data_IF_704822507092
#
_entry.id   IF_704822507092
#
_cell.length_a   1.000
_cell.length_b   1.000
_cell.length_c   1.000
_cell.angle_alpha   90.00
_cell.angle_beta   90.00
_cell.angle_gamma   90.00
#
_symmetry.space_group_name_H-M   'P 1'
#
loop_
_entity.id
_entity.type
_entity.pdbx_description
1 polymer ?
#
# COMPACT_ATOMS: atom_id res chain seq x y z
N UNK A 1 -26.11 -7.92 10.78
CA UNK A 1 -24.72 -8.66 10.59
C UNK A 1 -24.44 -9.70 11.43
N UNK A 2 -23.95 -11.19 10.80
CA UNK A 2 -23.50 -12.37 11.90
C UNK A 2 -22.04 -12.00 11.96
N UNK A 3 -21.71 -12.20 12.76
CA UNK A 3 -20.05 -12.23 13.64
C UNK A 3 -19.58 -13.59 13.40
N UNK A 4 -18.44 -13.61 13.28
CA UNK A 4 -17.65 -15.21 13.61
C UNK A 4 -17.68 -15.20 14.92
N UNK A 5 -17.17 -15.69 15.64
CA UNK A 5 -16.88 -16.18 17.11
C UNK A 5 -15.52 -15.32 17.52
N UNK A 6 -14.77 -15.25 17.04
CA UNK A 6 -13.61 -14.64 17.01
C UNK A 6 -13.90 -13.10 17.09
N UNK A 7 -14.58 -12.38 15.84
CA UNK A 7 -15.03 -11.54 16.00
C UNK A 7 -15.93 -10.87 17.05
N UNK A 8 -16.86 -11.65 17.22
CA UNK A 8 -17.28 -11.52 18.80
C UNK A 8 -16.53 -11.07 19.60
N UNK A 9 -15.41 -11.79 20.12
CA UNK A 9 -14.75 -11.99 21.02
C UNK A 9 -13.88 -10.61 21.00
N UNK A 10 -12.95 -10.61 19.74
CA UNK A 10 -12.35 -9.32 19.54
C UNK A 10 -13.79 -7.68 20.00
N UNK A 11 -15.21 -7.96 19.78
CA UNK A 11 -15.77 -7.10 20.29
C UNK A 11 -15.62 -6.72 21.67
N UNK A 12 -16.14 -7.48 22.40
CA UNK A 12 -15.94 -7.76 23.58
C UNK A 12 -14.55 -7.31 24.40
N UNK A 13 -13.56 -7.86 23.41
CA UNK A 13 -12.30 -7.69 24.46
C UNK A 13 -11.71 -6.06 23.92
N UNK A 14 -11.66 -5.65 22.79
CA UNK A 14 -11.85 -4.17 22.76
C UNK A 14 -12.64 -2.91 23.71
N UNK A 15 -13.66 -3.33 23.03
CA UNK A 15 -14.81 -2.42 24.24
C UNK A 15 -14.30 -2.40 25.85
N UNK A 16 -14.08 -3.77 26.65
CA UNK A 16 -13.38 -3.29 27.84
C UNK A 16 -12.42 -3.14 27.72
N UNK A 17 -11.29 -3.11 27.11
CA UNK A 17 -9.68 -2.53 27.27
C UNK A 17 -10.18 -1.03 27.22
N UNK A 18 -10.74 -0.48 26.11
CA UNK A 18 -11.35 0.63 26.21
C UNK A 18 -11.76 1.08 27.51
N UNK A 19 -12.71 0.64 28.21
CA UNK A 19 -13.61 0.90 29.33
C UNK A 19 -12.44 1.13 30.51
N UNK A 20 -11.60 -0.42 30.87
CA UNK A 20 -10.48 -0.14 31.76
C UNK A 20 -9.13 0.92 31.77
N UNK A 21 -8.99 0.98 30.23
CA UNK A 21 -8.05 2.13 30.25
C UNK A 21 -6.37 1.34 30.86
N UNK A 22 -5.99 -0.46 31.11
CA UNK A 22 -5.15 -0.64 31.80
C UNK A 22 -3.89 -0.90 30.75
N UNK A 23 -3.71 -0.19 29.45
CA UNK A 23 -3.31 -0.57 28.35
C UNK A 23 -3.27 0.76 27.56
N UNK A 24 -2.16 0.99 26.98
CA UNK A 24 -2.37 2.29 26.13
C UNK A 24 -2.60 2.03 24.51
N UNK A 25 -1.74 0.52 24.27
CA UNK A 25 -2.73 -0.34 22.84
C UNK A 25 -2.83 -1.37 22.56
N UNK A 26 -4.34 -1.27 21.96
CA UNK A 26 -4.46 -3.02 21.88
C UNK A 26 -4.22 -3.31 20.45
N UNK A 27 -3.88 -4.90 19.93
CA UNK A 27 -3.09 -5.37 18.98
C UNK A 27 -4.48 -6.34 18.53
N UNK A 28 -5.35 -5.89 17.52
CA UNK A 28 -6.10 -6.47 16.74
C UNK A 28 -5.08 -7.02 15.57
N UNK A 29 -4.86 -8.28 15.25
CA UNK A 29 -4.18 -8.74 13.88
C UNK A 29 -5.59 -10.09 13.60
N UNK A 30 -5.16 -9.80 12.34
CA UNK A 30 -5.97 -11.20 11.23
C UNK A 30 -5.23 -11.46 9.94
N UNK A 31 -5.20 -12.36 9.57
CA UNK A 31 -5.36 -12.77 7.43
C UNK A 31 -6.23 -11.64 6.83
N UNK A 32 -5.68 -11.96 5.92
CA UNK A 32 -6.78 -10.89 4.48
C UNK A 32 -7.87 -11.88 4.58
N UNK A 33 -8.93 -11.09 4.97
CA UNK A 33 -10.62 -11.67 4.79
C UNK A 33 -10.92 -11.87 5.78
N UNK A 34 -10.57 -11.63 6.76
CA UNK A 34 -10.43 -11.66 8.23
C UNK A 34 -12.17 -10.46 8.98
N UNK A 35 -12.09 -9.51 7.80
CA UNK A 35 -13.04 -8.66 8.21
C UNK A 35 -12.83 -7.01 9.35
N UNK A 36 -11.54 -7.18 9.63
CA UNK A 36 -10.15 -6.38 10.19
C UNK A 36 -10.93 -5.04 10.20
N UNK A 37 -10.70 -4.13 9.24
CA UNK A 37 -11.58 -2.78 8.58
C UNK A 37 -12.76 -2.84 9.14
N UNK A 38 -13.80 -3.88 8.75
CA UNK A 38 -15.57 -3.97 9.22
C UNK A 38 -15.76 -3.99 10.53
N UNK A 39 -14.65 -4.50 11.63
CA UNK A 39 -14.64 -4.34 12.90
C UNK A 39 -14.22 -3.63 13.48
N UNK A 40 -13.17 -2.38 12.77
CA UNK A 40 -12.89 -0.72 13.22
C UNK A 40 -13.57 -0.38 13.03
N UNK A 41 -14.56 0.15 11.99
CA UNK A 41 -15.72 0.89 11.96
C UNK A 41 -16.40 0.60 13.69
N UNK A 42 -16.87 -0.37 13.33
CA UNK A 42 -17.91 -1.10 14.66
C UNK A 42 -17.34 -0.30 15.84
N UNK A 43 -16.03 -0.71 16.26
CA UNK A 43 -15.28 0.16 17.34
C UNK A 43 -15.60 1.31 17.08
N UNK A 44 -15.17 1.84 16.20
CA UNK A 44 -15.66 3.70 16.11
C UNK A 44 -16.76 3.98 16.75
N UNK A 45 -17.86 3.34 16.22
CA UNK A 45 -19.10 3.65 16.08
C UNK A 45 -19.65 3.48 17.74
N UNK A 46 -18.66 2.42 18.61
CA UNK A 46 -19.15 1.98 19.61
C UNK A 46 -18.56 2.89 20.86
N UNK A 47 -17.26 4.14 20.40
CA UNK A 47 -17.11 4.75 21.18
C UNK A 47 -17.42 6.65 21.18
N UNK A 48 -17.75 6.90 22.66
CA UNK A 48 -18.67 7.93 22.82
C UNK A 48 -17.55 9.52 22.72
N UNK A 49 -16.86 9.75 21.76
CA UNK A 49 -15.75 10.94 20.92
C UNK A 49 -15.76 10.84 19.88
N UNK A 50 -14.42 11.60 20.05
CA UNK A 50 -13.71 11.33 18.63
C UNK A 50 -12.44 10.69 18.15
N UNK A 51 -12.68 9.21 17.38
CA UNK A 51 -12.31 8.32 16.60
C UNK A 51 -11.52 8.54 15.22
N UNK A 52 -10.10 9.27 15.33
CA UNK A 52 -9.07 9.25 14.47
C UNK A 52 -8.69 7.90 13.35
N UNK A 53 -8.78 7.90 12.69
CA UNK A 53 -8.18 6.48 11.67
C UNK A 53 -6.83 6.95 10.73
N UNK A 54 -5.79 6.04 10.98
CA UNK A 54 -4.50 6.22 10.08
C UNK A 54 -4.31 4.97 9.47
N UNK A 55 -3.11 4.89 8.98
CA UNK A 55 -2.44 3.77 8.17
C UNK A 55 -0.91 4.29 7.89
N UNK A 56 -0.14 3.73 7.59
CA UNK A 56 1.32 4.44 7.22
C UNK A 56 1.38 4.54 6.08
N UNK A 57 0.87 4.36 5.27
CA UNK A 57 0.94 4.81 3.68
C UNK A 57 -0.15 6.09 3.45
N UNK A 58 -0.36 6.90 2.12
CA UNK A 58 -1.10 7.83 2.03
C UNK A 58 -2.38 6.37 1.30
N UNK A 59 -1.91 6.18 0.58
CA UNK A 59 -2.63 4.66 -0.35
C UNK A 59 -3.21 3.92 0.51
N UNK A 60 -2.76 3.30 1.72
CA UNK A 60 -3.79 2.56 2.56
C UNK A 60 -4.84 3.57 3.28
N UNK A 61 -4.38 4.96 3.52
CA UNK A 61 -5.63 6.14 4.66
C UNK A 61 -6.45 5.92 3.25
N UNK A 62 -6.42 5.97 1.97
CA UNK A 62 -7.54 6.15 1.06
C UNK A 62 -8.08 5.06 1.29
N UNK A 63 -7.77 3.63 0.79
CA UNK A 63 -8.62 2.85 1.10
C UNK A 63 -9.31 2.86 2.64
N UNK A 64 -8.96 2.89 3.49
CA UNK A 64 -9.92 3.31 4.50
C UNK A 64 -10.90 4.63 4.20
N UNK A 65 -10.75 5.52 3.58
CA UNK A 65 -11.43 6.70 3.15
C UNK A 65 -12.90 6.09 2.09
N UNK A 66 -12.38 5.16 1.10
CA UNK A 66 -13.19 4.81 0.31
C UNK A 66 -14.28 3.28 1.24
N UNK A 67 -13.64 3.46 2.46
CA UNK A 67 -14.53 2.24 3.11
C UNK A 67 -15.48 2.77 4.22
N UNK A 68 -15.62 4.27 4.19
CA UNK A 68 -16.19 5.10 5.03
C UNK A 68 -15.41 5.99 6.06
N UNK A 69 -14.34 5.46 6.45
CA UNK A 69 -13.47 6.25 7.49
C UNK A 69 -13.32 7.41 6.99
N UNK A 70 -13.97 8.34 6.25
CA UNK A 70 -13.45 9.69 5.45
C UNK A 70 -12.42 10.54 5.57
N UNK A 71 -12.53 10.93 7.20
CA UNK A 71 -11.07 11.51 7.71
C UNK A 71 -9.71 10.63 7.95
N UNK A 72 -9.78 9.62 7.29
CA UNK A 72 -8.46 8.81 7.43
C UNK A 72 -6.87 9.11 7.13
N UNK A 73 -6.37 9.27 7.46
CA UNK A 73 -4.79 9.68 7.26
C UNK A 73 -3.64 9.02 7.35
N UNK A 74 -2.58 9.82 6.76
CA UNK A 74 -1.50 8.57 7.06
C UNK A 74 -0.99 9.47 8.92
N UNK A 75 -0.56 8.43 9.21
CA UNK A 75 0.28 8.54 10.71
C UNK A 75 1.28 9.76 10.80
N UNK A 76 2.21 10.09 9.58
CA UNK A 76 3.06 11.01 9.90
C UNK A 76 2.09 12.44 9.44
N UNK A 77 0.81 12.29 8.60
CA UNK A 77 0.54 13.86 8.68
C UNK A 77 -0.22 14.01 9.83
N UNK A 78 -0.71 12.36 10.84
CA UNK A 78 -1.42 13.36 12.41
C UNK A 78 -0.14 13.44 13.13
N UNK A 79 0.34 13.42 13.24
CA UNK A 79 1.25 13.59 14.32
C UNK A 79 2.20 14.32 14.36
N UNK A 80 2.82 15.16 12.86
CA UNK A 80 4.32 15.92 12.59
C UNK A 80 3.34 16.90 11.78
N UNK A 81 4.05 18.06 12.19
CA UNK A 81 4.09 19.43 11.25
C UNK A 81 5.87 19.40 10.46
N UNK A 82 5.51 20.07 9.10
CA UNK A 82 6.90 20.62 8.53
C UNK A 82 7.58 21.80 9.09
N UNK A 83 8.46 21.13 9.54
CA UNK A 83 9.68 22.20 10.43
C UNK A 83 11.17 23.30 9.45
N UNK A 84 11.00 22.13 8.37
CA UNK A 84 11.90 22.82 7.25
C UNK A 84 12.96 21.88 6.96
N UNK A 85 13.90 21.93 5.93
CA UNK A 85 14.86 21.16 5.14
C UNK A 85 15.82 21.49 5.72
N UNK A 86 16.54 19.84 5.69
CA UNK A 86 18.21 19.99 6.08
C UNK A 86 18.98 19.52 4.91
N UNK A 87 20.09 20.12 4.39
CA UNK A 87 20.98 19.32 3.81
C UNK A 87 22.06 17.92 4.49
N UNK A 88 21.61 16.95 4.38
CA UNK A 88 22.45 15.67 4.27
C UNK A 88 23.25 15.26 3.05
N UNK A 89 24.15 15.01 3.72
CA UNK A 89 25.73 14.69 2.68
C UNK A 89 25.81 13.15 2.84
N UNK A 90 25.45 12.53 1.71
CA UNK A 90 25.49 10.76 1.33
C UNK A 90 27.41 10.92 1.75
N UNK A 91 27.65 10.17 2.95
CA UNK A 91 29.12 9.58 3.24
C UNK A 91 29.50 8.53 2.43
N UNK A 92 29.12 8.01 1.13
CA UNK A 92 29.24 7.17 0.64
C UNK A 92 29.70 8.04 -1.56
N UNK A 93 28.72 8.72 -1.21
CA UNK A 93 28.68 9.39 -3.16
C UNK A 93 29.00 10.69 -2.65
N UNK A 94 29.03 11.36 -1.82
CA UNK A 94 29.39 12.77 -1.72
C UNK A 94 28.34 13.61 -2.03
N UNK A 95 27.11 13.04 -2.39
CA UNK A 95 26.15 13.79 -2.90
C UNK A 95 25.62 14.30 -1.99
N UNK A 96 25.18 15.85 -1.64
CA UNK A 96 24.15 16.48 -0.73
C UNK A 96 22.78 16.48 -1.10
N UNK A 97 21.96 15.86 -0.57
CA UNK A 97 20.93 15.41 -0.60
C UNK A 97 19.76 16.64 0.56
N UNK A 98 18.72 17.23 0.15
CA UNK A 98 17.73 18.02 1.14
C UNK A 98 16.88 17.35 1.67
N UNK A 99 16.91 17.03 2.75
CA UNK A 99 15.10 16.43 3.75
C UNK A 99 14.81 16.96 4.09
N UNK A 100 13.63 16.90 3.94
CA UNK A 100 12.13 17.42 4.98
C UNK A 100 12.39 17.51 6.04
N UNK A 101 12.84 17.97 7.12
CA UNK A 101 12.54 18.29 8.52
C UNK A 101 10.58 17.86 9.21
N UNK A 102 10.67 17.36 9.92
CA UNK A 102 9.32 16.81 10.50
C UNK A 102 9.59 17.11 12.11
N UNK A 103 8.65 18.12 12.66
CA UNK A 103 8.40 17.81 14.49
C UNK A 103 7.11 17.76 14.68
N UNK A 104 7.56 16.77 16.42
CA UNK A 104 6.08 16.75 16.63
C UNK A 104 4.72 17.57 16.91
N UNK A 105 3.79 17.59 16.19
CA UNK A 105 2.58 18.57 16.34
C UNK A 105 2.14 17.95 17.74
N UNK A 106 2.84 18.90 18.67
CA UNK A 106 1.49 18.28 20.25
C UNK A 106 0.20 18.94 20.32
N UNK A 107 0.08 19.29 19.29
CA UNK A 107 -1.24 20.35 18.95
C UNK A 107 -2.48 19.34 18.28
N UNK A 108 -1.48 18.04 17.91
CA UNK A 108 -2.34 17.47 16.88
C UNK A 108 -4.07 16.52 17.68
N UNK A 109 -4.86 16.99 16.83
CA UNK A 109 -6.25 15.79 17.57
C UNK A 109 -6.03 14.53 17.76
N UNK A 110 -4.83 14.22 17.66
CA UNK A 110 -4.53 12.62 18.38
C UNK A 110 -4.24 13.24 20.46
N UNK A 111 -4.56 14.33 20.74
CA UNK A 111 -4.05 14.37 22.27
C UNK A 111 -5.76 14.31 22.70
N UNK A 112 -6.77 14.67 22.05
CA UNK A 112 -7.74 15.32 22.41
C UNK A 112 -8.68 13.94 22.05
N UNK A 113 -8.27 13.02 20.93
CA UNK A 113 -9.14 11.78 20.64
C UNK A 113 -9.51 10.86 21.62
N UNK A 114 -10.82 9.81 21.74
CA UNK A 114 -10.87 8.85 22.31
C UNK A 114 -10.14 7.44 22.07
N UNK A 115 -9.76 7.69 20.86
CA UNK A 115 -9.20 6.04 20.18
C UNK A 115 -9.04 6.62 19.03
N UNK A 116 -7.43 6.10 18.63
CA UNK A 116 -6.63 5.86 17.30
C UNK A 116 -6.92 4.81 16.49
N UNK A 117 -7.31 4.47 15.33
CA UNK A 117 -7.23 3.16 14.52
C UNK A 117 -5.99 3.28 13.92
N UNK A 118 -5.30 2.64 13.43
CA UNK A 118 -4.61 2.53 12.75
C UNK A 118 -4.33 0.96 11.97
N UNK A 119 -4.79 0.99 10.26
CA UNK A 119 -4.58 0.07 9.88
C UNK A 119 -3.34 -0.01 9.09
N UNK A 120 -2.71 -1.44 8.58
CA UNK A 120 -1.38 -1.63 7.86
C UNK A 120 -0.42 -1.48 8.86
N UNK A 121 -0.64 -1.82 10.23
CA UNK A 121 0.43 -1.34 11.28
C UNK A 121 1.68 -2.22 11.25
N UNK A 122 1.65 -3.03 10.14
CA UNK A 122 2.88 -3.82 9.72
C UNK A 122 4.71 -2.89 9.10
N UNK A 123 3.97 -1.96 9.45
CA UNK A 123 4.54 -0.85 8.37
C UNK A 123 5.74 0.03 8.80
N UNK A 124 5.20 0.04 10.59
CA UNK A 124 5.17 0.72 11.68
C UNK A 124 6.74 0.63 12.05
N UNK A 125 8.09 1.57 12.24
CA UNK A 125 9.06 1.81 12.83
C UNK A 125 8.98 2.40 14.22
N UNK A 126 10.09 1.91 14.83
CA UNK A 126 9.84 1.99 16.03
C UNK A 126 10.00 3.95 16.73
N UNK A 127 10.23 5.03 15.87
CA UNK A 127 10.49 5.88 15.92
C UNK A 127 8.98 6.37 15.68
N UNK A 128 8.55 6.48 14.99
CA UNK A 128 7.01 6.77 14.34
C UNK A 128 5.80 5.96 15.38
N UNK A 129 6.24 4.74 16.14
CA UNK A 129 5.82 3.90 16.95
C UNK A 129 5.63 5.03 18.35
N UNK A 130 6.72 5.24 18.71
CA UNK A 130 6.91 5.94 20.11
C UNK A 130 6.24 7.53 20.25
N UNK A 131 6.54 7.76 19.23
CA UNK A 131 5.65 9.67 18.68
C UNK A 131 4.23 9.05 18.62
N UNK A 132 3.80 7.99 17.89
CA UNK A 132 2.30 8.42 18.24
C UNK A 132 2.02 8.24 19.65
N UNK A 133 2.72 7.40 20.31
CA UNK A 133 2.32 7.00 21.74
C UNK A 133 2.62 8.13 22.51
N UNK A 134 3.44 9.23 22.12
CA UNK A 134 3.95 9.92 23.58
C UNK A 134 2.20 10.44 23.19
N UNK A 135 1.11 10.71 22.91
CA UNK A 135 0.04 11.55 22.88
C UNK A 135 -0.42 11.49 24.21
N UNK A 136 -0.40 9.34 25.08
CA UNK A 136 -1.25 8.93 25.72
C UNK A 136 -2.51 8.80 25.15
N UNK A 137 -2.88 8.50 24.17
CA UNK A 137 -4.45 8.27 23.32
C UNK A 137 -4.32 7.04 23.56
N UNK A 138 -5.11 6.07 24.16
CA UNK A 138 -5.97 4.61 23.39
C UNK A 138 -5.41 4.52 21.60
N UNK A 139 -4.67 3.33 21.47
CA UNK A 139 -4.30 3.30 19.98
C UNK A 139 -4.82 1.48 19.82
N UNK A 140 -5.74 1.53 18.98
CA UNK A 140 -5.88 0.51 18.29
C UNK A 140 -5.10 -0.07 17.06
N UNK A 141 -4.18 -0.89 16.91
CA UNK A 141 -3.75 -1.58 15.99
C UNK A 141 -3.95 -2.53 15.25
N UNK A 142 -4.13 -2.28 13.93
CA UNK A 142 -4.87 -3.39 13.07
C UNK A 142 -3.04 -4.03 12.05
N UNK A 143 -3.37 -5.53 11.89
CA UNK A 143 -2.06 -5.96 11.36
C UNK A 143 -2.69 -7.26 10.40
N UNK A 144 -1.83 -7.45 9.65
CA UNK A 144 -1.64 -8.91 9.31
C UNK A 144 -0.06 -9.34 9.32
N UNK A 145 0.09 -10.46 10.37
CA UNK A 145 1.17 -11.61 10.47
C UNK A 145 1.56 -11.97 9.49
N UNK A 146 0.92 -12.46 8.43
CA UNK A 146 0.96 -13.07 6.87
C UNK A 146 2.00 -12.09 5.77
N UNK A 147 1.60 -11.00 6.10
CA UNK A 147 2.07 -10.21 5.12
C UNK A 147 3.25 -9.95 5.34
N UNK A 148 3.92 -8.97 4.68
CA UNK A 148 5.44 -8.83 4.40
C UNK A 148 6.02 -7.40 4.96
N UNK A 149 6.87 -7.66 5.58
CA UNK A 149 7.62 -7.16 7.16
C UNK A 149 8.07 -5.62 6.64
N UNK A 150 8.09 -4.74 6.94
CA UNK A 150 8.54 -3.56 6.63
C UNK A 150 10.50 -3.76 5.99
N UNK A 151 10.98 -2.75 4.86
CA UNK A 151 11.99 -3.00 4.08
C UNK A 151 13.02 -2.56 4.58
N UNK A 152 12.67 -1.88 5.63
CA UNK A 152 14.13 -1.33 6.71
C UNK A 152 13.58 -1.37 8.21
N UNK A 153 14.35 -1.31 9.12
CA UNK A 153 13.81 -1.54 10.73
C UNK A 153 12.64 -2.82 10.77
N UNK A 154 12.74 -3.31 12.10
CA UNK A 154 11.45 -4.06 12.51
C UNK A 154 10.09 -3.70 12.58
N UNK A 155 9.12 -3.72 12.72
CA UNK A 155 7.65 -3.31 12.77
C UNK A 155 7.21 -3.37 14.10
N UNK A 156 7.30 -2.14 14.98
CA UNK A 156 6.92 -1.50 16.09
C UNK A 156 5.96 -2.50 16.91
N UNK A 157 4.47 -2.28 15.89
CA UNK A 157 3.73 -3.58 16.45
C UNK A 157 3.48 -4.28 16.49
N UNK A 158 4.28 -4.74 15.17
CA UNK A 158 4.08 -6.38 14.94
C UNK A 158 4.94 -7.38 15.80
N UNK A 159 6.25 -6.60 16.33
CA UNK A 159 7.33 -7.80 16.80
C UNK A 159 6.49 -7.83 18.47
N UNK A 160 5.34 -7.23 18.73
CA UNK A 160 5.14 -8.04 20.04
C UNK A 160 4.03 -9.17 19.59
N UNK A 161 3.01 -9.94 20.45
CA UNK A 161 2.08 -10.54 20.16
C UNK A 161 0.99 -9.28 20.22
N UNK A 162 -0.05 -10.28 18.89
CA UNK A 162 -1.46 -9.86 19.23
C UNK A 162 -2.27 -9.82 20.53
N UNK A 163 -3.13 -9.27 20.94
CA UNK A 163 -3.85 -9.61 21.81
C UNK A 163 -4.98 -9.94 21.43
N UNK A 164 -5.78 -10.06 20.35
CA UNK A 164 -6.94 -11.34 19.58
C UNK A 164 -5.80 -10.96 17.97
N UNK A 165 -5.99 -12.45 17.75
CA UNK A 165 -5.80 -13.21 16.16
C UNK A 165 -7.14 -13.82 15.69
N UNK A 166 -7.66 -12.68 14.88
CA UNK A 166 -8.53 -14.03 13.81
C UNK A 166 -8.12 -14.00 12.54
N UNK A 167 -7.83 -15.48 13.22
CA UNK A 167 -7.76 -16.61 12.42
C UNK A 167 -8.88 -17.52 11.30
N UNK A 168 -10.40 -17.20 11.81
CA UNK A 168 -11.39 -17.66 11.16
C UNK A 168 -11.09 -16.51 9.83
N UNK A 169 -11.47 -17.31 8.88
CA UNK A 169 -11.91 -16.59 7.25
C UNK A 169 -13.50 -16.64 7.27
N UNK A 170 -14.09 -15.63 7.12
CA UNK A 170 -15.43 -15.14 7.29
C UNK A 170 -16.47 -16.62 5.94
N UNK A 171 -17.70 -17.03 6.11
CA UNK A 171 -18.15 -17.84 5.30
C UNK A 171 -18.07 -17.47 4.00
N UNK A 172 -18.72 -16.74 3.66
CA UNK A 172 -18.34 -15.61 2.50
C UNK A 172 -17.08 -15.54 1.37
N UNK A 173 -15.85 -16.34 2.57
CA UNK A 173 -14.60 -15.90 2.14
C UNK A 173 -13.83 -17.13 1.94
N UNK A 174 -14.58 -18.16 2.16
CA UNK A 174 -14.21 -19.57 2.16
C UNK A 174 -14.12 -20.00 1.04
N UNK A 175 -15.27 -20.20 0.19
CA UNK A 175 -15.06 -20.56 -1.45
C UNK A 175 -14.36 -19.65 -1.89
N UNK A 176 -13.70 -18.84 -1.89
CA UNK A 176 -13.01 -17.99 -2.25
C UNK A 176 -11.72 -18.32 -3.08
N UNK A 177 -11.25 -19.04 -3.84
CA UNK A 177 -9.91 -19.55 -4.78
C UNK A 177 -9.08 -18.68 -4.15
N UNK A 178 -9.17 -17.53 -3.98
CA UNK A 178 -8.31 -16.59 -3.66
C UNK A 178 -7.25 -16.15 -2.55
N UNK A 179 -8.01 -16.78 -1.54
CA UNK A 179 -8.00 -16.82 -0.03
C UNK A 179 -7.53 -18.19 0.32
N UNK A 180 -8.11 -19.19 -0.04
CA UNK A 180 -7.30 -20.70 0.08
C UNK A 180 -5.93 -20.60 -0.49
N UNK A 181 -5.36 -20.04 -1.59
CA UNK A 181 -4.07 -20.05 -2.21
C UNK A 181 -3.78 -19.26 -1.15
N UNK A 182 -3.90 -17.87 -0.74
CA UNK A 182 -2.93 -17.45 0.07
C UNK A 182 -3.26 -18.22 1.74
N UNK A 183 -4.06 -18.82 1.83
CA UNK A 183 -4.04 -19.54 3.03
C UNK A 183 -3.25 -20.80 3.22
N UNK A 184 -2.64 -21.49 2.04
CA UNK A 184 -1.64 -22.53 1.36
C UNK A 184 -0.63 -21.75 1.54
N UNK A 185 -0.49 -20.90 0.97
CA UNK A 185 1.09 -20.42 0.72
C UNK A 185 1.33 -19.95 2.42
N UNK A 186 0.73 -19.49 3.35
CA UNK A 186 0.67 -18.93 4.38
C UNK A 186 0.98 -19.89 5.07
N UNK A 187 0.70 -21.30 5.26
CA UNK A 187 0.85 -22.34 6.04
C UNK A 187 2.32 -23.33 5.63
N UNK A 188 2.83 -22.63 4.44
CA UNK A 188 4.05 -22.90 3.91
C UNK A 188 3.54 -24.53 3.11
N UNK A 189 2.35 -24.46 2.13
CA UNK A 189 2.39 -25.29 1.43
C UNK A 189 2.69 -24.58 -0.41
N UNK A 190 2.80 -25.86 -0.55
CA UNK A 190 3.07 -25.26 -2.21
C UNK A 190 1.95 -24.95 -3.29
N UNK A 191 1.36 -24.30 -4.17
CA UNK A 191 0.47 -24.05 -4.48
C UNK A 191 0.57 -24.78 -5.98
N UNK A 192 0.06 -25.67 -6.60
CA UNK A 192 -0.11 -26.52 -7.90
C UNK A 192 -0.14 -26.09 -9.11
N UNK A 193 -0.22 -26.16 -10.50
CA UNK A 193 -0.64 -25.53 -11.35
C UNK A 193 -2.03 -26.21 -11.47
N UNK A 194 -3.49 -25.14 -11.90
CA UNK A 194 -4.28 -25.46 -12.00
C UNK A 194 -4.94 -24.96 -12.29
N UNK A 195 -6.42 -24.87 -12.97
CA UNK A 195 -7.33 -24.11 -12.58
C UNK A 195 -8.01 -24.03 -11.44
N UNK A 196 -8.12 -23.13 -10.09
CA UNK A 196 -9.28 -23.12 -9.43
C UNK A 196 -10.24 -22.41 -9.57
N UNK A 197 -11.11 -22.54 -10.39
CA UNK A 197 -12.43 -22.23 -10.18
C UNK A 197 -12.45 -20.09 -11.46
N UNK A 198 -13.26 -19.96 -11.38
CA UNK A 198 -13.46 -18.77 -11.86
C UNK A 198 -12.20 -17.66 -11.61
N UNK A 199 -12.03 -17.78 -10.26
CA UNK A 199 -11.15 -16.34 -9.24
C UNK A 199 -10.03 -16.94 -9.84
N UNK A 200 -9.34 -17.78 -9.73
CA UNK A 200 -7.60 -17.98 -9.75
C UNK A 200 -7.32 -19.10 -10.46
N UNK A 201 -6.17 -18.97 -11.28
CA UNK A 201 -5.22 -19.88 -12.20
C UNK A 201 -3.92 -19.82 -11.90
N UNK A 202 -3.43 -21.10 -11.72
CA UNK A 202 -1.66 -20.95 -11.72
C UNK A 202 -0.80 -21.47 -12.92
N UNK A 203 -0.34 -21.13 -13.48
CA UNK A 203 -0.33 -21.37 -14.97
C UNK A 203 1.96 -21.41 -15.01
N UNK A 204 2.07 -21.81 -16.04
CA UNK A 204 4.17 -21.66 -15.93
C UNK A 204 3.98 -20.64 -17.16
N UNK A 205 4.84 -20.24 -17.16
CA UNK A 205 5.52 -19.04 -18.36
C UNK A 205 5.39 -18.98 -19.63
N UNK A 206 5.15 -20.11 -19.89
CA UNK A 206 5.40 -20.51 -21.49
C UNK A 206 3.66 -20.61 -21.45
N UNK A 207 2.25 -20.39 -20.81
CA UNK A 207 1.25 -20.85 -20.90
C UNK A 207 0.62 -19.32 -20.90
N UNK A 208 1.23 -18.32 -20.10
CA UNK A 208 1.25 -16.72 -20.51
C UNK A 208 0.73 -16.43 -22.08
N UNK A 209 -0.89 -15.84 -21.89
CA UNK A 209 -1.21 -15.52 -23.06
C UNK A 209 -1.06 -13.74 -23.06
N UNK A 210 -0.80 -13.08 -24.30
CA UNK A 210 -0.53 -11.46 -24.16
C UNK A 210 -1.68 -10.55 -23.77
N UNK A 211 -2.65 -10.85 -24.14
CA UNK A 211 -4.28 -10.64 -23.75
C UNK A 211 -4.63 -10.73 -22.17
N UNK A 212 -4.38 -11.68 -22.07
CA UNK A 212 -4.75 -11.95 -20.38
C UNK A 212 -4.03 -10.87 -19.27
N UNK A 213 -2.89 -10.35 -20.40
CA UNK A 213 -1.62 -9.69 -19.28
C UNK A 213 -2.18 -8.55 -19.34
N UNK A 214 -2.77 -7.59 -20.87
CA UNK A 214 -2.94 -6.39 -21.01
C UNK A 214 -4.29 -6.14 -20.51
N UNK A 215 -5.19 -7.42 -20.03
CA UNK A 215 -6.48 -7.32 -19.30
C UNK A 215 -6.57 -6.95 -18.04
N UNK A 216 -5.53 -7.19 -17.32
CA UNK A 216 -5.32 -7.08 -15.99
C UNK A 216 -5.19 -5.51 -15.79
N UNK A 217 -6.12 -5.64 -14.48
CA UNK A 217 -5.69 -4.21 -13.97
C UNK A 217 -4.81 -3.70 -12.98
N UNK A 218 -3.52 -4.54 -13.09
CA UNK A 218 -2.55 -4.61 -12.56
C UNK A 218 -1.55 -5.64 -12.49
N UNK A 219 -0.43 -5.27 -13.05
CA UNK A 219 0.50 -6.36 -13.25
C UNK A 219 1.95 -6.37 -11.91
N UNK A 220 1.90 -7.52 -10.95
CA UNK A 220 2.61 -7.76 -9.78
C UNK A 220 3.56 -8.80 -10.03
N UNK A 221 4.99 -8.10 -9.37
CA UNK A 221 6.42 -9.00 -9.95
C UNK A 221 7.38 -8.52 -8.20
N UNK A 222 8.47 -9.28 -8.64
CA UNK A 222 9.25 -9.06 -6.96
C UNK A 222 9.96 -8.03 -7.37
N UNK A 223 11.05 -7.69 -8.20
CA UNK A 223 12.05 -6.73 -7.99
C UNK A 223 11.71 -5.43 -9.39
N UNK A 224 12.56 -3.87 -8.57
CA UNK A 224 12.76 -3.10 -9.56
C UNK A 224 13.12 -3.63 -11.03
N UNK A 225 14.05 -4.23 -11.52
CA UNK A 225 13.89 -4.61 -12.19
C UNK A 225 13.48 -5.05 -13.19
N UNK A 226 12.40 -6.65 -12.41
CA UNK A 226 11.75 -7.02 -13.56
C UNK A 226 10.50 -5.75 -13.62
N UNK A 227 10.15 -5.07 -13.00
CA UNK A 227 9.05 -3.96 -12.98
C UNK A 227 9.37 -3.13 -13.91
N UNK A 228 10.62 -2.64 -14.04
CA UNK A 228 11.02 -1.70 -15.47
C UNK A 228 10.63 -2.86 -16.79
N UNK A 229 11.43 -3.96 -16.85
CA UNK A 229 11.68 -4.61 -18.30
C UNK A 229 9.48 -4.61 -18.05
N UNK A 230 9.14 -5.22 -17.45
CA UNK A 230 7.60 -5.32 -17.47
C UNK A 230 6.75 -4.02 -18.15
N UNK A 231 7.19 -3.02 -17.82
CA UNK A 231 6.27 -1.55 -17.76
C UNK A 231 6.83 -1.43 -19.40
N UNK A 232 8.05 -1.40 -19.65
CA UNK A 232 8.77 -1.17 -20.87
C UNK A 232 8.35 -2.32 -22.01
N UNK A 233 7.95 -3.37 -21.75
CA UNK A 233 7.19 -4.57 -22.29
C UNK A 233 5.54 -4.55 -22.35
N UNK A 234 5.24 -4.09 -21.48
CA UNK A 234 3.56 -3.65 -21.39
C UNK A 234 3.21 -2.42 -22.21
N UNK A 235 4.34 -1.88 -22.59
CA UNK A 235 4.17 0.07 -23.38
C UNK A 235 4.30 -0.17 -24.86
N UNK A 236 5.20 -1.24 -25.11
CA UNK A 236 5.53 -1.98 -26.22
C UNK A 236 4.35 -2.47 -26.56
N UNK A 237 3.77 -3.34 -26.41
CA UNK A 237 2.35 -4.44 -26.57
C UNK A 237 1.00 -3.66 -26.33
N UNK A 238 1.16 -2.26 -25.91
CA UNK A 238 0.28 -1.23 -25.74
C UNK A 238 0.04 -0.10 -26.80
N UNK A 239 1.02 -0.26 -28.03
CA UNK A 239 1.19 0.36 -28.92
C UNK A 239 1.71 1.73 -28.44
N UNK A 240 2.65 1.89 -27.90
CA UNK A 240 3.43 3.29 -27.29
C UNK A 240 4.81 3.23 -27.89
N UNK A 241 5.35 4.41 -28.68
CA UNK A 241 6.81 4.30 -29.21
C UNK A 241 7.48 5.35 -28.43
N UNK A 242 7.10 5.80 -27.56
CA UNK A 242 7.92 6.39 -27.23
C UNK A 242 8.89 6.43 -25.25
N UNK A 243 9.99 6.49 -25.02
CA UNK A 243 10.42 6.32 -24.16
C UNK A 243 9.68 7.44 -23.13
N UNK A 244 9.03 8.75 -23.19
CA UNK A 244 7.94 9.63 -22.24
C UNK A 244 6.71 8.75 -22.26
N UNK A 245 6.16 9.27 -21.72
CA UNK A 245 4.41 9.27 -20.84
C UNK A 245 3.83 9.75 -22.27
N UNK A 246 2.75 9.31 -22.38
CA UNK A 246 2.14 9.72 -23.87
C UNK A 246 0.45 9.02 -23.32
N UNK A 247 -0.41 9.80 -24.09
CA UNK A 247 -2.05 10.29 -23.62
C UNK A 247 -2.17 8.39 -23.82
N UNK A 248 -2.88 8.12 -22.45
CA UNK A 248 -3.29 6.80 -22.39
C UNK A 248 -2.44 5.98 -21.78
N UNK A 249 -1.23 6.24 -21.28
CA UNK A 249 -0.34 5.91 -20.19
C UNK A 249 -0.69 5.95 -18.70
N UNK A 250 -0.68 4.34 -18.17
CA UNK A 250 -0.54 4.10 -17.00
C UNK A 250 0.88 5.16 -16.25
N UNK A 251 0.61 6.03 -15.22
CA UNK A 251 1.72 6.15 -14.36
C UNK A 251 1.30 5.63 -12.90
N UNK A 252 2.52 5.35 -12.12
CA UNK A 252 2.85 5.32 -10.45
C UNK A 252 3.29 6.45 -9.59
N UNK A 253 2.66 7.28 -8.84
CA UNK A 253 3.08 8.44 -8.46
C UNK A 253 4.22 7.43 -7.18
N UNK A 254 5.65 8.36 -7.22
CA UNK A 254 6.80 7.85 -6.48
C UNK A 254 6.66 8.55 -5.11
N UNK A 255 6.34 10.28 -4.91
CA UNK A 255 6.15 11.28 -4.05
C UNK A 255 4.54 11.92 -3.65
N UNK A 256 4.42 11.91 -2.58
CA UNK A 256 3.58 12.49 -1.91
C UNK A 256 3.52 14.24 -2.63
N UNK A 257 2.32 14.95 -3.13
CA UNK A 257 2.53 16.34 -3.24
C UNK A 257 0.90 16.57 -2.55
N UNK A 258 0.42 17.18 -2.07
CA UNK A 258 -0.84 17.14 -0.72
C UNK A 258 -1.08 18.57 -1.90
N UNK A 259 -0.89 19.22 -2.37
CA UNK A 259 -1.42 19.76 -2.95
C UNK A 259 -2.03 19.96 -4.18
N UNK A 260 -1.65 19.16 -4.69
CA UNK A 260 -1.80 18.09 -6.04
C UNK A 260 -3.03 16.97 -5.78
N UNK A 261 -3.04 16.33 -4.33
CA UNK A 261 -3.86 14.95 -3.78
C UNK A 261 -2.96 14.02 -4.76
N UNK A 262 -1.15 14.36 -4.86
CA UNK A 262 -0.80 13.02 -5.05
C UNK A 262 -0.36 12.04 -3.92
N UNK A 263 -0.67 10.87 -4.31
CA UNK A 263 0.14 9.97 -2.88
C UNK A 263 0.71 8.98 -3.33
N UNK A 264 1.92 8.65 -2.86
CA UNK A 264 3.36 7.64 -3.24
C UNK A 264 2.44 5.98 -2.95
N UNK A 265 2.55 5.67 -4.07
CA UNK A 265 1.95 4.79 -5.01
C UNK A 265 0.15 4.60 -5.66
N UNK A 266 0.05 5.45 -5.28
CA UNK A 266 -1.28 5.96 -6.40
C UNK A 266 -1.12 5.72 -8.24
N UNK A 267 -2.26 5.32 -8.22
CA UNK A 267 -2.39 5.11 -10.05
C UNK A 267 -3.05 5.98 -10.77
N UNK A 268 -2.20 6.71 -11.98
CA UNK A 268 -2.42 7.80 -12.68
C UNK A 268 -2.73 7.49 -14.36
N UNK A 269 -4.07 7.72 -14.50
CA UNK A 269 -3.73 7.38 -16.31
C UNK A 269 -3.60 8.76 -17.19
N UNK A 270 -2.82 9.03 -17.71
CA UNK A 270 -2.72 10.16 -18.60
C UNK A 270 -3.50 10.45 -19.22
N UNK A 271 -4.64 11.46 -19.40
CA UNK A 271 -5.82 11.97 -20.18
C UNK A 271 -4.74 12.80 -21.65
N UNK A 272 -3.87 13.79 -21.52
CA UNK A 272 -2.75 14.44 -22.42
C UNK A 272 -1.69 14.83 -22.17
N UNK A 273 -1.09 14.78 -22.76
CA UNK A 273 0.68 14.35 -22.66
C UNK A 273 0.63 15.87 -23.46
N UNK A 274 0.95 17.45 -22.61
CA UNK A 274 0.91 18.81 -22.66
C UNK A 274 2.97 19.07 -23.72
N UNK A 275 2.91 20.01 -24.04
CA UNK A 275 3.92 20.56 -24.79
C UNK A 275 5.10 20.41 -23.56
N UNK A 276 6.56 19.79 -24.25
CA UNK A 276 7.19 18.98 -23.95
C UNK A 276 8.15 20.20 -23.83
N UNK A 277 9.05 20.85 -22.27
CA UNK A 277 10.04 21.94 -22.67
C UNK A 277 11.13 20.67 -22.63
N UNK A 278 12.58 21.65 -22.83
CA UNK A 278 14.02 21.08 -22.53
C UNK A 278 14.08 19.88 -22.26
N UNK A 279 13.93 19.76 -20.58
CA UNK A 279 14.18 18.62 -19.71
C UNK A 279 13.06 18.43 -18.75
N UNK A 280 12.18 18.70 -19.11
CA UNK A 280 10.41 18.17 -18.59
C UNK A 280 9.41 18.50 -19.61
N UNK A 281 8.10 17.59 -19.44
CA UNK A 281 6.83 17.62 -19.35
C UNK A 281 5.78 17.69 -19.02
N UNK A 282 4.72 18.47 -19.25
CA UNK A 282 3.76 18.64 -18.26
C UNK A 282 2.36 17.70 -18.71
N UNK A 283 1.97 16.69 -17.81
CA UNK A 283 0.73 16.00 -18.42
C UNK A 283 -0.70 16.53 -17.29
N UNK A 284 -1.53 16.33 -18.32
CA UNK A 284 -3.37 16.14 -17.11
C UNK A 284 -3.23 14.56 -17.29
N UNK A 285 -3.26 14.28 -16.29
CA UNK A 285 -3.83 12.92 -15.16
C UNK A 285 -5.53 12.82 -14.36
N UNK A 286 -5.31 11.18 -14.78
CA UNK A 286 -7.18 10.85 -14.14
C UNK A 286 -6.05 9.95 -13.07
N UNK A 287 -6.66 10.11 -12.35
CA UNK A 287 -6.51 9.08 -10.98
C UNK A 287 -7.76 7.63 -11.41
N UNK A 288 -6.65 6.48 -11.39
CA UNK A 288 -7.64 5.04 -11.67
C UNK A 288 -7.98 4.63 -10.38
N UNK A 289 -7.95 4.91 -8.91
CA UNK A 289 -7.86 4.62 -7.83
C UNK A 289 -9.55 4.93 -7.47
N UNK A 290 -9.76 3.78 -6.30
CA UNK A 290 -11.22 3.76 -5.89
C UNK A 290 -11.25 4.96 -5.09
N UNK A 291 -13.00 5.70 -5.17
CA UNK A 291 -12.75 6.38 -4.39
C UNK A 291 -11.89 7.89 -4.61
N UNK A 292 -11.42 8.12 -5.48
CA UNK A 292 -10.69 9.07 -6.10
C UNK A 292 -10.61 9.56 -8.11
N UNK A 293 -11.73 8.50 -8.36
CA UNK A 293 -11.39 8.60 -9.81
C UNK A 293 -11.56 9.77 -10.68
N UNK A 294 -12.64 10.50 -10.22
CA UNK A 294 -13.48 11.83 -10.83
C UNK A 294 -11.82 13.24 -10.67
N UNK A 295 -10.99 12.63 -9.63
CA UNK A 295 -9.65 13.63 -9.41
C UNK A 295 -8.98 13.57 -10.69
N UNK A 296 -8.14 14.79 -11.14
CA UNK A 296 -7.31 15.32 -12.27
C UNK A 296 -6.18 15.95 -11.97
N UNK A 297 -4.91 15.78 -11.78
CA UNK A 297 -3.82 16.62 -11.49
C UNK A 297 -3.23 17.13 -12.61
N UNK A 298 -2.35 18.32 -12.56
CA UNK A 298 -1.53 19.15 -13.60
C UNK A 298 -0.23 18.72 -13.17
N UNK A 299 0.11 17.38 -14.28
CA UNK A 299 1.90 17.64 -13.41
C UNK A 299 3.08 17.72 -14.09
N UNK A 300 4.22 18.18 -13.29
CA UNK A 300 5.40 18.26 -13.95
C UNK A 300 6.65 17.42 -14.18
N UNK A 301 6.80 16.66 -15.03
CA UNK A 301 7.25 15.06 -14.74
C UNK A 301 9.16 15.22 -15.24
N UNK A 302 10.13 14.68 -15.24
CA UNK A 302 11.43 15.10 -15.81
C UNK A 302 11.28 13.86 -16.95
N UNK A 303 12.08 14.35 -17.84
CA UNK A 303 12.14 13.64 -19.11
C UNK A 303 12.87 11.78 -18.67
N UNK A 304 13.80 12.51 -17.42
CA UNK A 304 15.55 11.97 -17.34
C UNK A 304 14.79 10.55 -16.45
N UNK A 305 13.81 10.99 -15.77
CA UNK A 305 13.14 9.80 -14.53
C UNK A 305 12.57 8.03 -15.78
N UNK A 306 12.18 8.71 -17.17
CA UNK A 306 11.67 7.74 -18.08
C UNK A 306 13.12 7.05 -19.33
N UNK A 307 14.01 8.15 -20.17
CA UNK A 307 14.98 7.71 -20.08
C UNK A 307 16.31 7.20 -19.70
N UNK A 308 16.72 7.74 -18.20
CA UNK A 308 17.96 6.67 -17.82
C UNK A 308 17.17 6.77 -16.59
N UNK A 309 16.73 5.84 -16.17
CA UNK A 309 15.61 5.59 -14.42
C UNK A 309 16.83 5.09 -13.31
N UNK A 310 17.66 4.81 -13.98
CA UNK A 310 19.00 4.24 -13.34
C UNK A 310 20.42 5.25 -13.28
N UNK A 311 20.27 6.86 -13.63
CA UNK A 311 21.29 7.94 -13.62
C UNK A 311 20.06 8.54 -12.68
N UNK A 312 21.44 9.03 -11.54
CA UNK A 312 21.45 9.77 -10.73
C UNK A 312 20.73 11.30 -10.72
N UNK A 313 19.76 11.87 -10.49
CA UNK A 313 19.17 12.85 -10.89
C UNK A 313 19.26 13.71 -9.48
N UNK A 314 19.95 15.30 -9.29
CA UNK A 314 20.30 15.98 -8.45
C UNK A 314 18.82 16.64 -7.77
N UNK A 315 19.09 16.19 -6.34
CA UNK A 315 17.83 16.77 -5.38
C UNK A 315 17.02 17.88 -5.82
N UNK A 316 18.13 18.82 -6.06
CA UNK A 316 17.42 20.34 -6.17
C UNK A 316 16.64 20.38 -7.62
N UNK A 317 16.55 19.54 -8.94
CA UNK A 317 16.20 19.41 -9.56
C UNK A 317 14.74 18.51 -9.62
N UNK A 318 15.09 17.58 -8.88
CA UNK A 318 13.95 16.26 -8.96
C UNK A 318 12.45 16.83 -7.59
N UNK A 319 13.23 17.78 -6.66
CA UNK A 319 12.05 18.55 -5.99
C UNK A 319 11.14 19.44 -6.58
N UNK A 320 11.91 20.24 -7.52
CA UNK A 320 10.75 21.31 -8.92
C UNK A 320 9.58 20.46 -9.78
N UNK A 321 9.94 18.88 -9.54
CA UNK A 321 9.39 18.46 -10.49
C UNK A 321 8.22 17.00 -9.72
N UNK A 322 7.39 16.42 -10.35
CA UNK A 322 6.39 15.47 -9.58
C UNK A 322 6.94 14.31 -10.20
N UNK A 323 7.44 13.34 -9.26
CA UNK A 323 8.02 12.00 -9.30
C UNK A 323 7.15 10.95 -9.78
N UNK A 324 6.97 10.50 -10.97
CA UNK A 324 6.56 9.15 -11.60
C UNK A 324 7.27 8.43 -12.27
N UNK A 325 6.76 7.24 -11.95
CA UNK A 325 7.01 5.84 -12.97
C UNK A 325 6.04 5.77 -14.11
N UNK A 326 6.26 4.36 -14.70
CA UNK A 326 5.16 3.75 -15.48
C UNK A 326 4.82 2.94 -14.21
N UNK A 327 3.22 2.77 -14.30
CA UNK A 327 2.39 2.34 -13.54
C UNK A 327 1.83 0.87 -13.74
N UNK A 328 1.94 0.15 -14.93
CA UNK A 328 1.59 -1.11 -15.68
C UNK A 328 1.89 -1.90 -14.79
N UNK A 329 3.39 -2.54 -14.29
CA UNK A 329 3.60 -3.10 -13.29
C UNK A 329 4.26 -2.36 -11.94
N UNK A 330 4.56 -3.55 -10.66
CA UNK A 330 4.62 -2.77 -9.96
C UNK A 330 4.94 -3.96 -8.94
N UNK A 331 6.44 -3.59 -7.85
CA UNK A 331 6.56 -4.51 -7.06
C UNK A 331 5.40 -4.69 -5.91
N UNK A 332 5.36 -6.08 -5.17
CA UNK A 332 4.07 -6.40 -4.66
C UNK A 332 4.51 -5.72 -3.07
N UNK A 333 5.89 -5.21 -3.35
CA UNK A 333 6.51 -3.92 -1.67
C UNK A 333 5.29 -2.81 -2.18
N UNK A 334 5.54 -2.12 -3.33
CA UNK A 334 4.95 -1.33 -3.41
C UNK A 334 3.04 -1.30 -3.96
N UNK A 335 2.42 -2.27 -3.42
CA UNK A 335 1.28 -2.92 -3.49
C UNK A 335 0.80 -2.90 -2.51
N UNK A 336 1.52 -2.94 -1.41
CA UNK A 336 0.71 -3.05 0.42
C UNK A 336 0.23 -1.93 0.20
N UNK A 337 -1.10 -2.47 1.38
CA UNK A 337 -2.29 -1.44 1.16
C UNK A 337 -3.03 -1.52 -0.07
N UNK A 338 -2.69 -1.50 -1.17
CA UNK A 338 -3.81 -1.67 -2.51
C UNK A 338 -4.49 -2.42 -2.89
N UNK A 339 -5.63 -2.88 -3.36
CA UNK A 339 -6.70 -3.77 -3.99
C UNK A 339 -6.62 -3.72 -5.39
N UNK A 340 -6.59 -4.71 -6.21
CA UNK A 340 -7.53 -4.46 -7.25
C UNK A 340 -8.63 -5.73 -8.07
N UNK A 341 -9.59 -5.78 -8.68
CA UNK A 341 -9.88 -6.88 -8.88
C UNK A 341 -9.27 -7.87 -9.97
N UNK A 342 -8.72 -7.46 -10.77
CA UNK A 342 -7.99 -8.26 -11.45
C UNK A 342 -6.25 -8.36 -11.60
N UNK A 343 -5.51 -9.38 -11.09
CA UNK A 343 -4.25 -9.37 -10.93
C UNK A 343 -3.46 -10.58 -11.84
N UNK A 344 -2.53 -9.91 -12.83
CA UNK A 344 -1.71 -11.15 -12.71
C UNK A 344 -0.35 -10.75 -12.13
N UNK A 345 0.36 -11.82 -11.29
CA UNK A 345 1.42 -11.79 -10.57
C UNK A 345 2.49 -13.24 -11.30
N UNK A 346 3.52 -12.15 -11.68
CA UNK A 346 4.84 -12.85 -11.78
C UNK A 346 5.40 -13.47 -10.29
N UNK A 347 5.33 -15.09 -10.41
CA UNK A 347 5.66 -15.41 -9.00
C UNK A 347 7.27 -15.09 -8.96
N UNK A 348 7.98 -14.64 -8.10
CA UNK A 348 9.16 -14.04 -7.59
C UNK A 348 9.11 -14.26 -6.64
N UNK A 349 9.02 -14.77 -5.95
CA UNK A 349 8.69 -15.19 -4.72
C UNK A 349 10.04 -15.62 -3.50
N UNK A 350 10.70 -16.68 -4.80
CA UNK A 350 12.31 -17.11 -4.74
C UNK A 350 13.42 -16.03 -4.45
N UNK A 351 13.28 -14.66 -5.08
CA UNK A 351 14.00 -13.98 -4.77
C UNK A 351 14.00 -13.23 -3.23
N UNK A 352 13.41 -13.34 -2.26
CA UNK A 352 12.73 -12.94 -0.82
C UNK A 352 13.48 -14.00 0.12
N UNK A 353 13.80 -14.88 -0.18
CA UNK A 353 14.55 -15.91 0.40
C UNK A 353 13.71 -16.50 2.07
N UNK A 354 13.89 -16.17 2.97
CA UNK A 354 13.26 -16.34 4.52
C UNK A 354 12.09 -15.77 4.39
N UNK A 355 11.58 -14.69 3.93
CA UNK A 355 10.43 -14.11 3.51
C UNK A 355 9.54 -14.69 1.86
N UNK A 356 9.88 -15.30 1.32
CA UNK A 356 9.39 -16.16 0.31
C UNK A 356 7.68 -16.04 0.55
N UNK A 357 7.73 -16.75 1.27
CA UNK A 357 5.86 -16.88 1.68
C UNK A 357 5.26 -15.79 2.11
N UNK A 358 5.63 -14.83 3.08
CA UNK A 358 5.33 -13.31 3.17
C UNK A 358 5.07 -12.73 2.02
N UNK A 359 6.04 -12.91 1.15
CA UNK A 359 5.67 -12.36 -0.30
C UNK A 359 5.05 -12.99 -1.14
N UNK A 360 4.77 -13.99 -1.58
CA UNK A 360 3.70 -14.40 -2.59
C UNK A 360 2.36 -14.57 -1.46
N UNK A 361 2.24 -14.55 -0.08
CA UNK A 361 0.55 -14.54 0.32
C UNK A 361 0.63 -12.84 0.42
N UNK A 362 1.49 -11.49 0.36
CA UNK A 362 1.03 -10.58 0.43
C UNK A 362 0.38 -10.30 -1.11
N UNK A 363 1.02 -10.63 -2.19
CA UNK A 363 1.23 -10.29 -3.38
C UNK A 363 -0.43 -11.48 -3.90
N UNK A 364 -0.87 -12.68 -3.02
CA UNK A 364 -2.10 -13.20 -3.45
C UNK A 364 -3.55 -12.35 -3.18
N UNK A 365 -2.90 -11.86 -1.80
CA UNK A 365 -3.83 -11.04 -1.22
C UNK A 365 -4.28 -9.74 -1.73
N UNK A 366 -3.86 -9.52 -2.61
CA UNK A 366 -3.75 -7.49 -3.24
C UNK A 366 -5.31 -8.02 -4.50
N UNK A 367 -5.51 -9.68 -4.71
CA UNK A 367 -6.35 -9.76 -5.74
C UNK A 367 -7.64 -9.86 -5.43
N UNK A 368 -8.86 -9.17 -5.46
CA UNK A 368 -10.03 -9.18 -5.05
C UNK A 368 -11.38 -10.18 -5.51
N UNK A 369 -11.36 -10.07 -7.12
CA UNK A 369 -12.01 -10.83 -8.01
C UNK A 369 -11.17 -11.68 -8.97
N UNK A 370 -10.41 -11.72 -9.42
CA UNK A 370 -9.42 -12.50 -10.30
C UNK A 370 -7.69 -12.59 -9.89
N UNK A 371 -7.40 -13.68 -10.03
CA UNK A 371 -5.89 -13.70 -9.96
C UNK A 371 -4.68 -14.66 -10.81
N UNK A 372 -4.17 -14.72 -11.83
CA UNK A 372 -3.29 -15.42 -12.26
C UNK A 372 -2.04 -15.24 -11.88
N UNK A 373 -1.70 -16.71 -11.72
CA UNK A 373 -0.16 -16.63 -10.37
C UNK A 373 0.67 -17.61 -12.26
N UNK A 374 1.30 -16.60 -11.95
CA UNK A 374 2.44 -17.42 -13.24
C UNK A 374 4.15 -18.24 -12.73
N UNK A 375 4.07 -18.98 -12.54
CA UNK A 375 5.41 -19.71 -11.66
C UNK A 375 6.42 -19.56 -12.89
#
# INVERSE_FOLDING_TARGET
MEFSAGQDRALVEVRRWLKQGEKQVFRLFGYAGTGKTTLARHFAEGVDGEVLFAAFTGKAAQVLRSRGASKASTIHSLIYRPRGEEEVEDEETGGKSVTPMFSLNRRSPVAEAKLVIIDECSMVDEELGRDLLSFGTPVLVLGDPGQLPPVSGGGYFTEHEPDILLDEVHRQARDNPIVDLAQQVREGRSIAYGDYGATAKVISRREVATDQVLAADQVLVGTNRTRRRYNERLRELKGFDSPYPQAGDKLVCLRNDAAKGLLNGSLWQVTSAARTVKQSMNLLIRAEDEGIEKYSAKVKVLKAVFETPEAEIPWQLRRRHDDFDFGYALTVHKAQGSQWDRIVLFDESFAFREHAQRWLYTAITRAVREILIVK
#
